data_IF_728399295619
#
_entry.id   IF_728399295619
#
_cell.length_a   1.000
_cell.length_b   1.000
_cell.length_c   1.000
_cell.angle_alpha   90.00
_cell.angle_beta   90.00
_cell.angle_gamma   90.00
#
_symmetry.space_group_name_H-M   'P 1'
#
loop_
_entity.id
_entity.type
_entity.pdbx_description
1 polymer ?
#
# COMPACT_ATOMS: atom_id res chain seq x y z
N UNK A 1 8.19 -7.80 -18.54
CA UNK A 1 7.38 -6.56 -17.95
C UNK A 1 6.21 -5.80 -19.45
N UNK A 2 4.86 -5.79 -18.73
CA UNK A 2 3.87 -5.53 -19.54
C UNK A 2 3.75 -3.99 -19.56
N UNK A 3 3.00 -3.57 -20.99
CA UNK A 3 2.63 -2.08 -20.54
C UNK A 3 2.15 -1.79 -19.99
N UNK A 4 1.17 -2.85 -19.30
CA UNK A 4 0.09 -2.16 -17.91
C UNK A 4 0.62 -2.53 -17.02
N UNK A 5 1.83 -3.18 -16.53
CA UNK A 5 2.92 -2.79 -15.20
C UNK A 5 3.84 -2.04 -15.37
N UNK A 6 4.42 -1.19 -17.08
CA UNK A 6 4.93 -0.02 -17.18
C UNK A 6 4.27 1.07 -16.50
N UNK A 7 2.70 1.09 -16.86
CA UNK A 7 1.92 2.11 -16.81
C UNK A 7 1.38 2.36 -15.22
N UNK A 8 1.44 1.32 -14.69
CA UNK A 8 1.28 1.18 -12.80
C UNK A 8 2.21 1.75 -12.30
N UNK A 9 3.70 1.25 -12.55
CA UNK A 9 4.88 1.97 -11.91
C UNK A 9 5.04 3.31 -12.39
N UNK A 10 4.63 4.08 -13.33
CA UNK A 10 5.03 4.80 -14.00
C UNK A 10 3.58 6.00 -13.11
N UNK A 11 2.67 5.23 -12.73
CA UNK A 11 1.81 6.13 -11.85
C UNK A 11 2.05 6.15 -10.49
N UNK A 12 2.39 5.19 -9.94
CA UNK A 12 3.37 5.08 -8.50
C UNK A 12 4.90 6.16 -8.41
N UNK A 13 5.14 6.35 -9.53
CA UNK A 13 6.52 6.71 -9.39
C UNK A 13 5.88 8.79 -9.75
N UNK A 14 4.74 8.81 -10.42
CA UNK A 14 4.01 10.05 -10.39
C UNK A 14 3.92 10.63 -9.17
N UNK A 15 3.26 9.73 -8.09
CA UNK A 15 2.76 10.14 -6.85
C UNK A 15 3.99 10.35 -5.86
N UNK A 16 5.22 9.50 -6.02
CA UNK A 16 6.42 9.34 -5.32
C UNK A 16 7.19 10.80 -5.82
N UNK A 17 7.41 11.23 -6.57
CA UNK A 17 8.40 11.84 -7.30
C UNK A 17 8.38 13.75 -6.50
N UNK A 18 7.11 13.95 -6.34
CA UNK A 18 7.02 15.27 -5.44
C UNK A 18 8.00 14.91 -4.17
N UNK A 19 7.55 13.70 -3.19
CA UNK A 19 7.90 13.80 -1.56
C UNK A 19 9.63 13.33 -2.19
N UNK A 20 9.79 12.64 -3.16
CA UNK A 20 11.44 12.46 -3.48
C UNK A 20 11.99 13.49 -3.89
N UNK A 21 11.44 14.59 -4.38
CA UNK A 21 11.70 15.86 -4.64
C UNK A 21 11.95 16.95 -3.35
N UNK A 22 11.32 17.07 -3.22
CA UNK A 22 10.97 17.69 -2.02
C UNK A 22 12.11 17.19 -0.54
N UNK A 23 12.64 15.83 -0.61
CA UNK A 23 13.48 15.11 0.38
C UNK A 23 15.03 15.22 -0.31
N UNK A 24 15.22 15.37 -1.07
CA UNK A 24 16.18 15.82 -1.66
C UNK A 24 16.66 16.95 -1.64
N UNK A 25 15.28 18.22 -2.24
CA UNK A 25 15.95 19.54 -1.46
C UNK A 25 16.27 19.64 -0.09
N UNK A 26 15.50 19.23 0.80
CA UNK A 26 15.36 19.33 2.26
C UNK A 26 17.15 18.65 2.63
N UNK A 27 17.53 17.44 2.36
CA UNK A 27 19.28 17.57 2.38
C UNK A 27 19.62 18.20 1.44
N UNK A 28 20.06 19.01 0.48
CA UNK A 28 20.17 19.45 0.02
C UNK A 28 20.33 21.07 1.06
N UNK A 29 19.28 21.42 1.76
CA UNK A 29 19.56 22.31 2.64
C UNK A 29 19.84 21.97 3.62
N UNK A 30 20.95 20.80 3.99
CA UNK A 30 21.28 20.34 5.21
C UNK A 30 20.54 19.92 6.35
N UNK A 31 19.09 19.49 6.14
CA UNK A 31 18.18 19.27 7.26
C UNK A 31 18.21 17.85 6.78
N UNK A 32 18.38 17.25 7.74
CA UNK A 32 18.63 15.24 7.73
C UNK A 32 17.10 14.67 7.39
N UNK A 33 16.34 15.81 8.19
CA UNK A 33 14.57 15.50 8.04
C UNK A 33 14.00 15.01 6.63
N UNK A 34 14.98 15.23 5.39
CA UNK A 34 15.23 14.71 4.43
C UNK A 34 14.95 13.50 3.56
N UNK A 35 15.93 12.30 4.59
CA UNK A 35 15.43 11.22 4.59
C UNK A 35 14.50 10.79 5.22
N UNK A 36 13.19 11.20 6.02
CA UNK A 36 12.06 10.85 5.89
C UNK A 36 11.41 10.50 5.13
N UNK A 37 11.55 11.93 4.24
CA UNK A 37 10.59 12.15 2.63
C UNK A 37 11.08 11.19 1.45
N UNK A 38 12.51 10.64 1.09
CA UNK A 38 13.02 9.78 0.91
C UNK A 38 12.61 8.44 1.22
N UNK A 39 12.64 8.29 2.38
CA UNK A 39 12.00 6.95 2.73
C UNK A 39 10.62 6.60 2.63
N UNK A 40 9.83 7.69 3.10
CA UNK A 40 8.07 7.95 2.34
C UNK A 40 8.06 7.62 0.77
N UNK A 41 8.68 8.32 -0.18
CA UNK A 41 8.60 8.21 -1.44
C UNK A 41 9.34 6.72 -1.91
N UNK A 42 10.69 6.34 -1.40
CA UNK A 42 10.80 4.89 -1.79
C UNK A 42 9.79 3.62 -1.22
N UNK A 43 9.21 3.94 -0.01
CA UNK A 43 8.15 3.24 0.69
C UNK A 43 6.61 3.15 -0.44
N UNK A 44 6.33 4.32 -1.20
CA UNK A 44 5.09 4.62 -2.20
C UNK A 44 5.89 3.19 -3.31
N UNK A 45 6.66 3.52 -3.62
CA UNK A 45 7.35 2.75 -4.85
C UNK A 45 7.80 1.38 -4.30
N UNK A 46 8.10 0.98 -3.20
CA UNK A 46 8.12 -0.75 -2.76
C UNK A 46 7.46 -1.52 -2.52
N UNK A 47 5.64 -0.33 -1.87
CA UNK A 47 4.73 -1.02 -2.29
C UNK A 47 4.54 -1.96 -3.01
N UNK A 48 4.20 -1.29 -4.16
CA UNK A 48 3.80 -1.87 -5.03
C UNK A 48 4.52 -2.88 -6.02
N UNK A 49 5.96 -3.49 -4.43
CA UNK A 49 6.72 -4.75 -5.45
C UNK A 49 6.40 -5.29 -4.17
N UNK A 50 6.33 -4.92 -3.38
CA UNK A 50 6.54 -5.85 -1.60
C UNK A 50 4.69 -6.62 -1.30
N UNK A 51 3.90 -5.31 -1.87
CA UNK A 51 2.88 -5.65 -1.42
C UNK A 51 1.87 -5.67 -3.10
N UNK A 52 1.93 -6.44 -3.72
CA UNK A 52 1.77 -7.19 -5.00
C UNK A 52 1.16 -8.36 -4.50
N UNK A 53 1.32 -8.96 -3.15
CA UNK A 53 0.94 -10.14 -2.56
C UNK A 53 -0.74 -10.17 -1.36
N UNK A 54 -1.26 -8.79 -1.76
CA UNK A 54 -2.17 -8.57 -0.91
C UNK A 54 -3.38 -8.92 -2.08
N UNK A 55 -3.71 -9.37 -2.85
CA UNK A 55 -4.99 -9.42 -3.80
C UNK A 55 -5.44 -10.38 -2.11
N UNK A 56 -5.12 -11.18 -1.76
CA UNK A 56 -5.58 -12.30 -0.93
C UNK A 56 -6.01 -10.94 0.61
N UNK A 57 -5.39 -10.01 1.04
CA UNK A 57 -5.72 -9.33 2.08
C UNK A 57 -7.07 -8.71 1.86
N UNK A 58 -7.92 -8.32 1.60
CA UNK A 58 -9.05 -7.02 0.73
C UNK A 58 -9.87 -8.51 0.80
N UNK A 59 -9.25 -9.55 -0.35
CA UNK A 59 -10.33 -10.44 0.00
C UNK A 59 -10.83 -11.61 0.91
N UNK A 60 -9.50 -11.83 2.03
CA UNK A 60 -9.71 -12.89 2.90
C UNK A 60 -10.39 -11.61 4.21
N UNK A 61 -10.40 -10.30 4.18
CA UNK A 61 -11.22 -9.27 4.76
C UNK A 61 -12.85 -9.32 4.46
N UNK A 62 -12.72 -9.11 3.09
CA UNK A 62 -14.48 -9.79 2.53
C UNK A 62 -14.84 -10.71 2.87
N UNK A 63 -14.20 -11.66 2.87
CA UNK A 63 -14.52 -12.73 3.33
C UNK A 63 -15.25 -13.20 4.81
N UNK A 64 -14.40 -12.42 5.49
CA UNK A 64 -14.37 -12.77 7.01
C UNK A 64 -15.19 -11.70 7.35
N UNK A 65 -15.65 -10.69 6.75
CA UNK A 65 -16.77 -10.31 6.85
C UNK A 65 -18.32 -10.53 6.60
N UNK A 66 -18.23 -11.33 5.43
CA UNK A 66 -18.98 -12.07 5.15
C UNK A 66 -19.57 -13.11 5.91
N UNK A 67 -18.41 -13.89 6.07
CA UNK A 67 -18.90 -15.31 7.31
C UNK A 67 -18.98 -14.75 8.67
N UNK A 68 -18.81 -13.84 9.32
CA UNK A 68 -19.50 -12.70 10.44
C UNK A 68 -20.96 -12.30 10.21
N UNK A 69 -21.51 -12.51 8.98
CA UNK A 69 -22.68 -11.91 8.82
C UNK A 69 -23.70 -12.85 8.31
N UNK A 70 -22.64 -14.46 8.30
CA UNK A 70 -23.68 -16.00 7.88
C UNK A 70 -23.77 -16.56 9.30
N UNK A 71 -23.13 -16.37 10.41
CA UNK A 71 -22.80 -16.68 11.70
C UNK A 71 -23.78 -16.09 12.36
N UNK A 72 -24.96 -15.63 12.14
CA UNK A 72 -25.74 -15.24 13.29
C UNK A 72 -27.12 -15.07 12.34
N UNK A 73 -27.76 -16.46 12.70
CA UNK A 73 -28.39 -17.03 12.81
C UNK A 73 -28.27 -18.48 13.18
N UNK A 74 -29.00 -18.77 14.13
CA UNK A 74 -28.85 -19.83 15.18
C UNK A 74 -27.78 -20.84 15.83
N UNK A 75 -26.98 -20.19 16.55
CA UNK A 75 -26.66 -20.13 18.28
C UNK A 75 -27.67 -20.69 18.80
N UNK A 76 -28.72 -21.11 18.70
CA UNK A 76 -29.84 -21.80 19.33
C UNK A 76 -30.23 -23.45 19.16
N UNK A 77 -29.00 -24.21 19.21
CA UNK A 77 -29.52 -25.64 20.14
C UNK A 77 -28.13 -26.35 20.77
N UNK A 78 -28.18 -26.36 22.04
CA UNK A 78 -27.93 -27.90 22.36
C UNK A 78 -27.87 -27.48 24.22
N UNK A 79 -29.23 -27.72 24.54
CA UNK A 79 -29.18 -28.42 25.69
C UNK A 79 -30.79 -28.26 26.62
#
# INVERSE_FOLDING_TARGET
MNILDAATLAVAVAFAAPAALFGVETLLAGDPTGWVFLGFAAGIVAFERYLTTPTDLPVLAAQKATEKVVDDPDDDDTQ
#
